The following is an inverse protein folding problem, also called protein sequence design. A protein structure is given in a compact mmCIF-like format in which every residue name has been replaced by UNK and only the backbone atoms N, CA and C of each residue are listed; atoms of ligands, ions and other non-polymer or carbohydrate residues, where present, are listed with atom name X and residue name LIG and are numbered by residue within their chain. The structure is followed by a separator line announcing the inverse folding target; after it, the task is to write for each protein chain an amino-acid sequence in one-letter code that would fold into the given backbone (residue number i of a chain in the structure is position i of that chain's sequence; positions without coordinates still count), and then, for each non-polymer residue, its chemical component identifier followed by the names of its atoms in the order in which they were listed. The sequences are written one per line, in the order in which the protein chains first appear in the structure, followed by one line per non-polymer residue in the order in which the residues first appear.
data_IF_368043165972
#
_entry.id   IF_368043165972
#
_cell.length_a   1.000
_cell.length_b   1.000
_cell.length_c   1.000
_cell.angle_alpha   90.00
_cell.angle_beta   90.00
_cell.angle_gamma   90.00
#
_symmetry.space_group_name_H-M   'P 1'
#
loop_
_entity.id
_entity.type
_entity.pdbx_description
1 polymer ?
#
# COMPACT_ATOMS: atom_id res chain seq x y z
N UNK A 1 67.95 49.31 30.72
CA UNK A 1 68.00 49.08 29.17
C UNK A 1 67.11 47.35 29.26
N UNK A 2 66.32 47.43 28.12
CA UNK A 2 65.92 46.61 27.68
C UNK A 2 64.88 45.18 28.71
N UNK A 3 63.64 45.09 28.59
CA UNK A 3 62.80 45.38 27.13
C UNK A 3 61.39 44.05 27.58
N UNK A 4 60.39 44.29 27.16
CA UNK A 4 59.32 43.30 26.67
C UNK A 4 58.38 43.09 27.83
N UNK A 5 56.90 43.74 28.04
CA UNK A 5 56.09 43.63 26.97
C UNK A 5 55.56 42.35 27.34
N UNK A 6 53.97 42.54 27.45
CA UNK A 6 53.26 41.28 27.90
C UNK A 6 51.85 41.57 27.71
N UNK A 7 51.00 42.20 26.57
CA UNK A 7 49.75 42.84 26.62
C UNK A 7 49.21 40.67 26.71
N UNK A 8 48.08 41.30 27.72
CA UNK A 8 47.21 39.99 27.51
C UNK A 8 46.18 39.87 26.62
N UNK A 9 46.26 39.73 25.60
CA UNK A 9 44.67 39.77 24.64
C UNK A 9 44.18 38.56 25.52
N UNK A 10 42.70 39.09 25.33
CA UNK A 10 41.82 38.60 25.86
C UNK A 10 40.98 37.48 24.46
N UNK A 11 40.66 36.79 24.33
CA UNK A 11 39.79 35.87 23.23
C UNK A 11 39.29 35.30 23.40
N UNK A 12 37.63 35.94 23.48
CA UNK A 12 36.73 35.74 23.62
C UNK A 12 35.99 34.54 22.58
N UNK A 13 36.21 33.69 22.68
CA UNK A 13 35.42 32.67 22.12
C UNK A 13 34.29 32.50 22.42
N UNK A 14 33.18 32.90 21.93
CA UNK A 14 31.65 32.96 21.84
C UNK A 14 31.09 32.78 20.33
N UNK A 15 31.26 31.36 19.74
CA UNK A 15 30.65 30.96 18.48
C UNK A 15 30.11 29.08 18.87
N UNK A 16 28.98 29.45 19.64
CA UNK A 16 28.54 28.14 20.06
C UNK A 16 27.26 28.79 19.18
N UNK A 17 27.24 28.77 17.87
CA UNK A 17 26.00 28.94 17.05
C UNK A 17 25.02 27.83 16.86
N UNK A 18 23.85 28.12 16.78
CA UNK A 18 22.35 26.87 17.45
C UNK A 18 22.58 26.38 15.90
N UNK A 19 22.63 25.03 15.98
CA UNK A 19 22.83 23.94 14.56
C UNK A 19 21.29 24.20 14.69
N UNK A 20 20.82 24.59 13.23
CA UNK A 20 19.56 24.30 12.50
C UNK A 20 18.96 23.05 12.52
N UNK A 21 18.05 23.03 13.31
CA UNK A 21 17.26 21.43 13.35
C UNK A 21 16.20 21.26 12.45
N UNK A 22 16.47 20.97 11.32
CA UNK A 22 15.40 20.64 9.79
C UNK A 22 14.65 19.89 10.26
N UNK A 23 14.54 19.23 12.01
CA UNK A 23 13.31 18.23 12.10
C UNK A 23 12.47 18.26 13.37
N UNK A 24 12.57 19.99 14.27
CA UNK A 24 11.89 20.62 15.08
C UNK A 24 11.05 21.01 14.34
N UNK A 25 9.79 20.47 14.67
CA UNK A 25 7.92 20.84 13.97
C UNK A 25 8.27 21.85 15.13
N UNK A 26 8.24 23.31 14.32
CA UNK A 26 7.62 24.70 15.31
C UNK A 26 6.65 24.16 16.37
N UNK A 27 5.92 24.51 17.78
CA UNK A 27 5.17 24.74 18.53
C UNK A 27 3.66 24.92 17.63
N UNK A 28 4.07 26.01 17.41
CA UNK A 28 2.84 25.70 16.15
C UNK A 28 1.87 24.97 15.30
N UNK A 29 3.24 23.83 14.77
CA UNK A 29 3.06 22.39 13.35
C UNK A 29 2.56 21.65 14.53
N UNK A 30 2.53 21.64 16.03
CA UNK A 30 1.70 20.45 17.05
C UNK A 30 0.09 20.89 16.70
N UNK A 31 -0.27 21.65 16.31
CA UNK A 31 -1.85 22.10 16.85
C UNK A 31 -2.72 21.43 16.30
N UNK A 32 -2.99 21.27 14.95
CA UNK A 32 -4.03 21.18 13.72
C UNK A 32 -4.01 20.27 12.50
N UNK A 33 -3.59 19.64 12.54
CA UNK A 33 -3.16 18.61 11.69
C UNK A 33 -3.86 17.61 11.65
N UNK A 34 -5.17 17.08 11.36
CA UNK A 34 -6.05 16.07 11.09
C UNK A 34 -4.89 14.92 11.33
N UNK A 35 -5.11 14.13 12.45
CA UNK A 35 -4.73 12.86 12.44
C UNK A 35 -4.66 11.78 11.42
N UNK A 36 -3.74 11.70 10.42
CA UNK A 36 -4.18 11.29 9.36
C UNK A 36 -4.23 9.31 9.90
N UNK A 37 -5.21 8.73 9.62
CA UNK A 37 -5.66 7.61 10.09
C UNK A 37 -4.51 6.73 9.56
N UNK A 38 -3.77 6.09 10.69
CA UNK A 38 -2.73 5.27 9.86
C UNK A 38 -2.76 4.28 9.21
N UNK A 39 -2.99 4.32 7.94
CA UNK A 39 -2.74 2.88 6.92
C UNK A 39 -2.97 1.88 7.85
N UNK A 40 -4.11 1.16 7.43
CA UNK A 40 -4.41 -0.10 7.91
C UNK A 40 -3.89 -0.84 6.79
N UNK A 41 -1.92 -0.87 6.87
CA UNK A 41 -1.89 -1.94 5.71
C UNK A 41 -2.19 -3.35 6.63
N UNK A 42 -2.55 -4.37 5.57
CA UNK A 42 -2.80 -5.48 6.52
C UNK A 42 -0.86 -6.14 6.46
N UNK A 43 -0.96 -6.21 7.63
CA UNK A 43 -0.03 -6.60 8.10
C UNK A 43 -0.29 -8.02 8.07
N UNK A 44 1.26 -8.66 8.60
CA UNK A 44 1.05 -10.63 8.66
C UNK A 44 1.67 -10.45 9.87
N UNK A 45 0.27 -11.42 10.45
CA UNK A 45 0.94 -12.50 11.61
C UNK A 45 1.25 -13.72 11.51
N UNK A 46 2.58 -14.12 11.90
CA UNK A 46 2.99 -15.02 11.95
C UNK A 46 3.05 -16.13 13.19
N UNK A 47 2.28 -16.76 13.01
CA UNK A 47 1.97 -17.90 14.41
C UNK A 47 3.22 -18.79 14.82
N UNK A 48 3.61 -18.91 15.73
CA UNK A 48 4.94 -20.09 16.07
C UNK A 48 3.85 -21.49 15.33
N UNK A 49 5.12 -22.15 14.96
CA UNK A 49 4.81 -23.29 14.24
C UNK A 49 4.15 -24.59 15.59
N UNK A 50 2.98 -25.42 15.08
CA UNK A 50 2.57 -26.11 16.08
C UNK A 50 3.15 -27.58 15.61
N UNK A 51 2.87 -28.05 16.65
CA UNK A 51 3.29 -29.49 16.71
C UNK A 51 5.12 -30.07 17.07
N UNK A 52 5.89 -28.73 17.26
CA UNK A 52 7.15 -28.76 17.74
C UNK A 52 7.15 -28.02 19.35
N UNK A 53 8.49 -28.48 19.65
CA UNK A 53 8.78 -27.50 20.84
C UNK A 53 8.50 -25.65 20.94
N UNK A 54 7.90 -25.42 21.99
CA UNK A 54 7.06 -23.83 21.69
C UNK A 54 8.48 -22.58 21.39
N UNK A 55 9.72 -22.96 21.95
CA UNK A 55 11.12 -22.24 21.71
C UNK A 55 10.98 -22.50 19.96
N UNK A 56 11.02 -23.65 19.76
CA UNK A 56 11.37 -23.84 18.34
C UNK A 56 10.76 -23.74 17.48
N UNK A 57 9.52 -23.32 17.60
CA UNK A 57 7.99 -22.92 16.72
C UNK A 57 8.12 -21.49 16.46
N UNK A 58 8.44 -20.79 17.90
CA UNK A 58 8.57 -19.11 17.77
C UNK A 58 10.03 -19.16 17.21
N UNK A 59 11.42 -19.62 17.08
CA UNK A 59 12.37 -19.51 16.80
C UNK A 59 11.75 -19.30 15.15
N UNK A 60 11.65 -20.21 14.60
CA UNK A 60 11.45 -20.50 13.31
C UNK A 60 10.21 -19.59 12.84
N UNK A 61 8.99 -18.86 13.31
CA UNK A 61 8.00 -18.18 13.61
C UNK A 61 9.13 -16.48 12.98
N UNK A 62 9.79 -16.52 14.16
CA UNK A 62 10.68 -14.80 13.85
C UNK A 62 11.65 -14.98 12.73
N UNK A 63 11.89 -16.32 12.30
CA UNK A 63 13.09 -15.92 10.68
C UNK A 63 12.09 -16.00 9.77
N UNK A 64 11.23 -16.19 9.64
CA UNK A 64 10.09 -16.05 8.89
C UNK A 64 9.20 -14.61 9.06
N UNK A 65 8.96 -13.53 9.85
CA UNK A 65 8.78 -12.39 9.92
C UNK A 65 10.30 -11.88 9.61
N UNK A 66 11.83 -12.09 9.85
CA UNK A 66 12.58 -11.76 9.46
C UNK A 66 12.83 -11.51 7.39
N UNK A 67 12.14 -12.74 7.10
CA UNK A 67 12.21 -12.68 5.82
C UNK A 67 11.46 -11.66 5.34
N UNK A 68 10.04 -11.93 5.64
CA UNK A 68 8.49 -10.86 5.23
C UNK A 68 9.02 -9.21 5.47
N UNK A 69 9.79 -8.97 6.56
CA UNK A 69 10.09 -7.49 6.70
C UNK A 69 11.02 -6.59 6.14
N UNK A 70 11.99 -7.60 5.51
CA UNK A 70 13.19 -7.77 4.66
C UNK A 70 12.45 -7.66 3.30
N UNK A 71 11.69 -8.12 2.79
CA UNK A 71 10.65 -7.73 1.45
C UNK A 71 9.99 -6.20 1.82
N UNK A 72 9.77 -5.56 2.71
CA UNK A 72 8.91 -4.27 3.27
C UNK A 72 7.53 -4.91 3.55
N UNK A 73 7.58 -5.54 3.95
CA UNK A 73 5.85 -5.57 4.41
C UNK A 73 5.72 -6.13 5.78
N UNK A 74 4.77 -5.40 6.39
CA UNK A 74 4.41 -5.05 8.03
C UNK A 74 4.13 -6.46 8.56
N UNK A 75 4.64 -6.85 9.42
CA UNK A 75 4.84 -8.35 9.94
C UNK A 75 5.69 -8.75 11.36
N UNK A 76 4.72 -9.36 12.15
CA UNK A 76 5.38 -9.48 13.66
C UNK A 76 4.40 -11.31 13.61
N UNK A 77 5.37 -11.40 15.46
CA UNK A 77 4.52 -13.08 15.68
C UNK A 77 3.62 -12.95 16.57
N UNK A 78 3.44 -11.75 17.27
CA UNK A 78 2.27 -11.45 18.24
C UNK A 78 1.52 -10.72 18.59
N UNK A 79 1.71 -9.70 17.51
CA UNK A 79 1.36 -8.49 17.19
C UNK A 79 0.48 -8.26 15.70
N UNK A 80 -0.94 -8.19 15.12
CA UNK A 80 -1.58 -8.19 14.65
C UNK A 80 -2.62 -7.27 14.34
N UNK A 81 -3.67 -6.99 13.64
CA UNK A 81 -5.12 -6.23 13.53
C UNK A 81 -6.22 -7.02 12.58
N UNK A 82 -7.00 -6.72 13.12
CA UNK A 82 -8.28 -7.75 11.66
C UNK A 82 -8.25 -7.78 10.42
N UNK A 83 -7.08 -6.84 9.69
CA UNK A 83 -6.96 -6.90 8.53
C UNK A 83 -5.85 -7.51 8.06
N UNK A 84 -4.91 -8.41 9.16
CA UNK A 84 -3.60 -8.78 8.60
C UNK A 84 -3.82 -10.33 8.23
N UNK A 85 -2.79 -10.70 7.40
CA UNK A 85 -3.13 -12.01 6.90
C UNK A 85 -2.56 -12.67 7.97
N UNK A 86 -2.53 -14.07 8.12
CA UNK A 86 -2.32 -14.72 8.96
C UNK A 86 -2.00 -15.85 8.20
N UNK A 87 -0.24 -16.48 8.88
CA UNK A 87 0.61 -17.59 8.52
C UNK A 87 0.35 -18.79 9.51
N UNK A 88 -0.34 -19.53 9.46
CA UNK A 88 -0.41 -20.87 10.18
C UNK A 88 0.74 -21.89 9.77
N UNK A 89 1.50 -22.74 10.74
CA UNK A 89 2.42 -23.63 10.31
C UNK A 89 1.70 -24.86 11.37
N UNK A 90 2.42 -26.23 11.20
CA UNK A 90 1.71 -27.42 11.54
C UNK A 90 2.95 -28.58 10.99
N UNK A 91 3.83 -29.06 11.83
CA UNK A 91 4.56 -29.68 11.59
C UNK A 91 4.77 -31.16 12.57
N UNK A 92 4.57 -32.13 11.80
CA UNK A 92 4.41 -33.58 11.58
C UNK A 92 5.29 -34.71 11.37
N UNK A 93 5.65 -35.75 11.77
CA UNK A 93 6.55 -36.47 11.69
C UNK A 93 6.63 -36.98 10.17
N UNK A 94 7.47 -37.20 9.10
CA UNK A 94 6.79 -37.71 8.13
C UNK A 94 7.32 -38.92 7.73
N UNK A 95 5.86 -39.71 7.21
CA UNK A 95 6.12 -40.93 6.83
C UNK A 95 7.21 -41.90 6.87
N UNK A 96 8.56 -41.20 5.92
CA UNK A 96 9.56 -42.03 5.75
C UNK A 96 10.64 -41.85 6.72
N UNK A 97 10.09 -41.19 8.39
CA UNK A 97 11.23 -41.40 9.71
C UNK A 97 12.22 -41.02 9.69
N UNK A 98 12.63 -40.08 8.20
CA UNK A 98 13.74 -39.11 8.44
C UNK A 98 13.56 -37.65 8.39
N UNK A 99 12.34 -36.99 8.20
CA UNK A 99 12.13 -35.95 8.13
C UNK A 99 10.61 -35.58 8.95
N UNK A 100 11.15 -34.09 8.96
CA UNK A 100 9.82 -33.50 9.83
C UNK A 100 8.90 -32.77 8.64
N UNK A 101 7.42 -32.98 8.53
CA UNK A 101 6.90 -32.64 7.43
C UNK A 101 6.00 -31.16 8.09
N UNK A 102 6.30 -29.93 7.42
CA UNK A 102 5.64 -28.89 7.79
C UNK A 102 4.80 -28.35 6.93
N UNK A 103 3.40 -28.25 7.32
CA UNK A 103 2.71 -27.68 6.34
C UNK A 103 1.97 -26.28 7.04
N UNK A 104 2.53 -25.24 5.92
CA UNK A 104 2.76 -23.79 6.16
C UNK A 104 0.95 -23.48 5.28
N UNK A 105 0.33 -22.82 5.86
CA UNK A 105 -1.08 -21.86 5.41
C UNK A 105 -1.24 -20.26 5.73
N UNK A 106 -1.56 -19.40 4.62
CA UNK A 106 -1.44 -18.55 4.61
C UNK A 106 -2.94 -17.82 4.14
N UNK A 107 -3.75 -17.60 5.30
CA UNK A 107 -4.80 -17.17 5.48
C UNK A 107 -4.70 -15.34 5.27
N UNK A 108 -6.12 -15.35 4.08
CA UNK A 108 -6.55 -13.46 4.12
C UNK A 108 -7.56 -13.49 5.03
N UNK A 109 -7.71 -11.74 5.89
CA UNK A 109 -8.45 -11.49 6.91
C UNK A 109 -9.78 -12.07 6.60
N UNK A 110 -10.07 -12.22 5.41
CA UNK A 110 -11.83 -12.92 5.60
C UNK A 110 -12.06 -14.22 5.44
N UNK A 111 -11.03 -15.28 5.73
CA UNK A 111 -10.95 -16.44 6.24
C UNK A 111 -10.42 -17.10 4.70
N UNK A 112 -10.15 -16.32 3.41
CA UNK A 112 -10.17 -17.12 2.11
C UNK A 112 -8.29 -17.99 2.67
N UNK A 113 -8.28 -19.01 2.27
CA UNK A 113 -6.65 -19.78 2.47
C UNK A 113 -6.07 -19.29 0.56
N UNK A 114 -4.70 -18.66 0.90
CA UNK A 114 -4.12 -18.55 -0.27
C UNK A 114 -2.95 -18.92 -0.59
N UNK A 115 -2.15 -20.15 -0.01
CA UNK A 115 -1.47 -20.45 0.27
C UNK A 115 -1.58 -21.73 1.06
N UNK A 116 -1.30 -22.93 0.28
CA UNK A 116 -1.02 -24.51 0.98
C UNK A 116 0.70 -24.95 0.62
N UNK A 117 1.41 -25.20 1.44
CA UNK A 117 2.49 -25.47 1.06
C UNK A 117 3.10 -27.17 2.11
N UNK A 118 3.61 -27.69 1.98
CA UNK A 118 4.25 -28.81 2.84
C UNK A 118 6.02 -28.68 2.41
N UNK A 119 6.76 -28.33 3.19
CA UNK A 119 8.23 -28.38 3.18
C UNK A 119 8.49 -30.02 4.42
N UNK A 120 9.50 -30.73 3.72
CA UNK A 120 10.25 -31.92 4.62
C UNK A 120 11.75 -30.99 4.94
N UNK A 121 11.72 -30.85 6.25
CA UNK A 121 12.88 -30.83 7.19
C UNK A 121 13.88 -32.27 7.26
N UNK A 122 14.99 -32.33 7.28
CA UNK A 122 15.44 -33.53 8.14
C UNK A 122 15.80 -33.75 9.29
N UNK A 123 15.40 -34.49 9.87
CA UNK A 123 15.44 -34.54 11.44
C UNK A 123 16.79 -34.55 12.37
N UNK A 124 17.60 -33.96 11.34
CA UNK A 124 18.66 -33.58 11.80
C UNK A 124 19.25 -32.74 12.06
N UNK A 125 17.99 -31.35 11.57
CA UNK A 125 17.76 -30.06 11.66
C UNK A 125 16.83 -29.81 12.96
N UNK A 126 17.99 -29.09 13.94
CA UNK A 126 16.73 -28.18 14.95
C UNK A 126 16.85 -26.74 15.06
N UNK A 127 15.56 -26.66 14.70
CA UNK A 127 15.81 -25.42 14.35
C UNK A 127 16.05 -24.23 15.74
N UNK A 128 16.23 -24.64 16.92
CA UNK A 128 17.15 -24.41 18.25
C UNK A 128 19.07 -24.16 17.73
N UNK A 129 18.95 -24.82 17.49
CA UNK A 129 20.73 -25.26 17.29
C UNK A 129 21.04 -24.71 16.01
N UNK A 130 20.21 -24.89 14.47
CA UNK A 130 20.73 -24.04 13.21
C UNK A 130 20.89 -22.46 12.72
N UNK A 131 22.26 -22.22 12.22
CA UNK A 131 22.32 -21.19 11.96
C UNK A 131 21.36 -20.19 11.53
N UNK A 132 21.27 -19.01 11.77
CA UNK A 132 20.37 -17.99 11.05
C UNK A 132 20.16 -18.40 9.51
N UNK A 133 21.70 -18.43 9.03
CA UNK A 133 21.50 -18.53 7.35
C UNK A 133 21.08 -20.00 7.31
N UNK A 134 21.29 -20.93 7.97
CA UNK A 134 20.64 -22.18 7.09
C UNK A 134 19.17 -22.00 7.55
N UNK A 135 18.94 -21.94 8.60
CA UNK A 135 16.98 -21.45 8.59
C UNK A 135 16.51 -20.57 7.91
N UNK A 136 17.19 -19.34 7.05
CA UNK A 136 16.74 -18.81 6.47
C UNK A 136 16.64 -19.33 5.14
N UNK A 137 17.72 -20.11 4.94
CA UNK A 137 17.64 -20.68 3.34
C UNK A 137 16.77 -21.79 3.47
N UNK A 138 16.27 -22.14 4.60
CA UNK A 138 14.96 -23.18 4.43
C UNK A 138 13.91 -22.73 4.46
N UNK A 139 13.66 -21.35 4.85
CA UNK A 139 12.33 -20.85 4.84
C UNK A 139 11.95 -19.63 3.54
N UNK A 140 13.37 -19.25 3.16
CA UNK A 140 13.18 -18.41 1.80
C UNK A 140 12.10 -18.90 0.99
N UNK A 141 11.90 -19.99 0.45
CA UNK A 141 10.77 -20.39 -0.66
C UNK A 141 9.35 -20.47 0.19
N UNK A 142 9.05 -20.50 0.99
CA UNK A 142 7.91 -19.94 2.20
C UNK A 142 7.43 -18.80 1.71
N UNK A 143 8.76 -18.21 2.03
CA UNK A 143 8.36 -16.85 2.68
C UNK A 143 8.72 -15.68 1.34
N UNK A 144 9.14 -16.33 0.26
CA UNK A 144 8.88 -15.77 -1.18
C UNK A 144 7.90 -15.75 -1.78
N UNK A 145 7.06 -17.57 -1.75
CA UNK A 145 5.51 -17.50 -1.95
C UNK A 145 4.40 -16.57 -1.60
N UNK A 146 5.14 -16.96 -0.05
CA UNK A 146 4.01 -15.61 0.80
C UNK A 146 3.85 -14.36 0.03
N UNK A 147 5.15 -13.70 -0.17
CA UNK A 147 5.75 -12.67 -0.08
C UNK A 147 5.13 -12.31 -1.53
N UNK A 148 5.17 -13.04 -2.79
CA UNK A 148 4.27 -12.90 -4.00
C UNK A 148 3.09 -12.74 -4.00
N UNK A 149 2.19 -13.42 -3.44
CA UNK A 149 0.81 -13.40 -3.02
C UNK A 149 0.19 -12.24 -2.44
N UNK A 150 1.02 -11.72 -1.39
CA UNK A 150 0.63 -10.73 -0.75
C UNK A 150 1.41 -9.45 -0.96
N UNK A 151 1.98 -9.32 -2.03
CA UNK A 151 2.56 -8.14 -2.72
C UNK A 151 1.33 -7.62 -3.48
N UNK A 152 1.11 -6.46 -2.71
CA UNK A 152 0.42 -5.33 -4.22
C UNK A 152 0.65 -5.55 -4.99
N UNK A 153 -0.20 -5.87 -6.39
CA UNK A 153 0.33 -5.59 -7.70
C UNK A 153 1.55 -4.47 -7.68
N UNK A 154 2.65 -4.37 -7.69
CA UNK A 154 3.62 -3.68 -7.47
C UNK A 154 4.01 -2.94 -6.11
N UNK A 155 5.05 -2.73 -5.68
CA UNK A 155 5.98 -2.21 -4.94
C UNK A 155 6.62 -0.96 -5.83
N UNK A 156 5.69 -0.76 -6.85
CA UNK A 156 6.04 0.59 -7.65
C UNK A 156 6.21 1.78 -6.60
N UNK A 157 6.51 3.05 -6.77
CA UNK A 157 5.98 4.00 -6.45
C UNK A 157 4.87 4.55 -7.18
N UNK A 158 3.75 4.44 -6.20
CA UNK A 158 2.78 4.82 -6.49
C UNK A 158 2.39 5.52 -7.92
N UNK A 159 1.77 4.75 -9.07
CA UNK A 159 1.59 5.45 -10.37
C UNK A 159 1.12 6.83 -10.46
N UNK A 160 2.17 7.93 -11.07
CA UNK A 160 1.46 9.23 -11.26
C UNK A 160 0.63 9.48 -11.79
N UNK A 161 -0.75 9.79 -11.35
CA UNK A 161 -1.53 9.93 -12.26
C UNK A 161 -1.97 11.74 -12.26
N UNK A 162 -2.85 12.06 -13.38
CA UNK A 162 -3.32 13.23 -13.34
C UNK A 162 -4.62 12.76 -14.09
N UNK A 163 -5.73 13.72 -13.79
CA UNK A 163 -7.17 13.66 -14.33
C UNK A 163 -7.31 14.82 -15.28
N UNK A 164 -7.28 14.24 -16.39
CA UNK A 164 -7.68 15.22 -17.61
C UNK A 164 -9.01 15.89 -17.18
N UNK A 165 -9.86 16.70 -18.35
CA UNK A 165 -11.02 17.06 -18.67
C UNK A 165 -11.85 16.31 -18.54
N UNK A 166 -13.10 16.64 -17.77
CA UNK A 166 -14.53 15.80 -18.36
C UNK A 166 -15.44 16.47 -18.93
N UNK A 167 -15.75 15.60 -19.87
CA UNK A 167 -16.31 16.21 -20.96
C UNK A 167 -17.56 15.82 -20.79
N UNK A 168 -18.53 16.67 -21.34
CA UNK A 168 -20.24 16.74 -21.70
C UNK A 168 -20.70 16.84 -19.87
N UNK A 169 -20.25 17.89 -19.28
CA UNK A 169 -20.71 18.20 -18.40
C UNK A 169 -20.32 20.17 -18.43
N UNK A 170 -20.23 21.17 -17.63
CA UNK A 170 -19.87 22.46 -17.92
C UNK A 170 -18.67 22.26 -16.90
N UNK A 171 -17.75 23.09 -17.00
CA UNK A 171 -16.16 23.11 -16.40
C UNK A 171 -16.08 23.49 -14.62
N UNK A 172 -16.93 24.08 -14.52
CA UNK A 172 -17.19 23.81 -12.79
C UNK A 172 -17.27 22.94 -12.14
N UNK A 173 -18.40 21.99 -12.66
CA UNK A 173 -19.49 20.94 -12.45
C UNK A 173 -18.54 19.55 -12.73
N UNK A 174 -17.51 19.69 -13.97
CA UNK A 174 -16.07 18.75 -14.05
C UNK A 174 -15.54 18.73 -13.02
N UNK A 175 -14.78 20.10 -13.13
CA UNK A 175 -14.09 20.23 -12.14
C UNK A 175 -13.88 20.07 -10.59
N UNK A 176 -15.27 19.79 -10.10
CA UNK A 176 -16.05 19.45 -8.87
C UNK A 176 -15.81 17.85 -8.69
N UNK A 177 -15.69 17.07 -9.58
CA UNK A 177 -16.42 16.05 -9.90
C UNK A 177 -14.60 15.55 -10.07
N UNK A 178 -13.47 15.83 -11.12
CA UNK A 178 -11.92 15.41 -11.31
C UNK A 178 -11.59 16.07 -10.02
N UNK A 179 -12.03 16.72 -9.23
CA UNK A 179 -11.57 17.29 -7.65
C UNK A 179 -12.18 15.81 -6.50
N UNK A 180 -13.08 15.48 -6.51
CA UNK A 180 -13.38 14.43 -6.04
C UNK A 180 -12.60 13.37 -6.21
N UNK A 181 -12.68 12.87 -7.41
CA UNK A 181 -11.62 11.32 -7.95
C UNK A 181 -10.47 11.51 -7.32
N UNK A 182 -9.58 12.96 -7.55
CA UNK A 182 -8.24 12.92 -7.15
C UNK A 182 -8.14 12.91 -5.45
N UNK A 183 -9.28 13.32 -4.35
CA UNK A 183 -9.40 13.12 -3.58
C UNK A 183 -9.76 11.59 -3.13
N UNK A 184 -10.19 11.09 -3.84
CA UNK A 184 -10.70 9.28 -3.29
C UNK A 184 -9.14 8.59 -3.81
N UNK A 185 -9.04 8.50 -4.73
CA UNK A 185 -7.51 7.96 -5.72
C UNK A 185 -6.93 8.34 -4.55
N UNK A 186 -5.96 9.14 -3.72
CA UNK A 186 -5.30 9.45 -2.93
C UNK A 186 -4.95 8.86 -1.52
N UNK A 187 -6.76 8.97 -1.40
CA UNK A 187 -7.07 8.12 0.11
C UNK A 187 -7.21 6.85 0.24
N UNK A 188 -6.67 6.43 -1.34
CA UNK A 188 -6.26 4.86 -1.77
C UNK A 188 -5.04 4.46 -2.02
N UNK A 189 -4.27 5.65 -1.75
CA UNK A 189 -2.39 5.53 -2.14
C UNK A 189 -2.28 5.54 -3.28
N UNK A 190 -2.79 6.69 -4.51
CA UNK A 190 -2.39 6.96 -5.61
C UNK A 190 -1.76 8.67 -5.38
N UNK A 191 -0.45 8.37 -6.15
CA UNK A 191 -0.01 9.47 -6.31
C UNK A 191 -0.80 10.64 -7.11
N UNK A 192 -1.60 11.08 -7.29
CA UNK A 192 -2.56 12.45 -8.38
C UNK A 192 -1.73 13.94 -8.03
N UNK A 193 -1.11 14.01 -9.17
CA UNK A 193 -0.45 14.95 -9.52
C UNK A 193 -1.11 16.33 -10.68
N UNK A 194 -0.63 17.32 -10.84
CA UNK A 194 -1.57 18.61 -11.79
C UNK A 194 -1.43 17.53 -13.08
N UNK A 195 -2.23 18.04 -13.93
CA UNK A 195 -2.17 17.83 -15.53
C UNK A 195 -0.77 18.54 -16.49
N UNK A 196 -0.25 19.00 -15.80
CA UNK A 196 1.11 19.73 -16.54
C UNK A 196 2.27 18.98 -15.86
N UNK A 197 2.23 18.37 -15.01
CA UNK A 197 3.33 17.56 -14.82
C UNK A 197 3.49 16.04 -15.22
N UNK A 198 4.82 15.89 -15.48
CA UNK A 198 5.00 14.06 -16.56
C UNK A 198 3.99 13.00 -15.07
N UNK A 199 3.11 12.06 -15.50
CA UNK A 199 2.63 11.34 -15.21
C UNK A 199 2.98 9.69 -15.84
N UNK A 200 2.54 9.02 -15.18
CA UNK A 200 2.92 7.46 -15.58
C UNK A 200 1.36 7.21 -16.02
N UNK A 201 0.38 7.62 -15.77
CA UNK A 201 -1.18 7.46 -16.74
C UNK A 201 -1.84 8.87 -16.22
N UNK A 202 -2.43 8.99 -17.34
CA UNK A 202 -3.66 10.21 -17.62
C UNK A 202 -5.35 9.63 -17.64
N UNK A 203 -6.18 9.79 -16.36
CA UNK A 203 -7.25 9.56 -16.94
C UNK A 203 -8.46 10.19 -17.04
N UNK A 204 -9.24 10.20 -18.30
CA UNK A 204 -10.30 11.56 -18.52
C UNK A 204 -11.95 10.84 -18.38
N UNK A 205 -12.70 11.65 -18.28
CA UNK A 205 -14.20 10.89 -18.20
C UNK A 205 -15.36 11.80 -19.36
N UNK A 206 -15.76 10.61 -19.64
CA UNK A 206 -17.14 11.70 -20.28
C UNK A 206 -18.46 11.18 -19.66
N UNK A 207 -19.32 12.66 -19.38
CA UNK A 207 -20.36 12.19 -18.91
C UNK A 207 -21.68 12.49 -19.50
N UNK A 208 -22.76 11.57 -19.73
CA UNK A 208 -24.13 11.51 -20.25
C UNK A 208 -25.18 11.57 -19.35
N UNK A 209 -26.06 12.24 -19.68
CA UNK A 209 -27.50 12.05 -18.98
C UNK A 209 -28.68 11.92 -20.03
N UNK A 210 -29.19 10.43 -19.85
CA UNK A 210 -30.44 9.81 -20.58
C UNK A 210 -31.27 10.59 -19.90
N UNK A 211 -32.62 10.07 -20.75
CA UNK A 211 -34.04 10.78 -20.48
C UNK A 211 -34.27 10.85 -19.16
N UNK A 212 -34.89 11.67 -18.78
CA UNK A 212 -35.76 11.78 -17.30
C UNK A 212 -36.67 10.58 -16.96
N UNK A 213 -36.84 9.59 -15.97
CA UNK A 213 -37.86 8.63 -15.80
C UNK A 213 -38.31 9.16 -14.46
N UNK A 214 -39.46 9.89 -14.19
CA UNK A 214 -40.46 10.09 -13.13
C UNK A 214 -39.36 11.39 -12.32
N UNK A 215 -39.14 10.70 -11.10
CA UNK A 215 -38.06 11.88 -10.37
C UNK A 215 -36.34 11.55 -10.38
N UNK A 216 -36.06 10.80 -11.34
CA UNK A 216 -34.85 10.13 -11.44
C UNK A 216 -34.58 10.23 -13.02
N UNK A 217 -32.53 10.56 -13.24
CA UNK A 217 -32.35 10.42 -14.56
C UNK A 217 -31.28 9.68 -14.47
N UNK A 218 -30.50 8.57 -15.37
CA UNK A 218 -29.54 7.79 -15.62
C UNK A 218 -28.44 8.93 -15.66
N UNK A 219 -27.53 9.41 -15.41
CA UNK A 219 -26.07 9.05 -15.23
C UNK A 219 -25.14 7.78 -15.70
N UNK A 220 -25.16 8.31 -17.19
CA UNK A 220 -23.90 7.58 -17.52
C UNK A 220 -22.41 8.10 -17.24
N UNK A 221 -21.48 7.42 -17.05
CA UNK A 221 -20.11 7.97 -16.31
C UNK A 221 -18.74 6.63 -17.14
N UNK A 222 -18.09 7.42 -17.86
CA UNK A 222 -17.09 6.65 -18.83
C UNK A 222 -15.67 6.63 -18.63
N UNK A 223 -15.14 6.16 -17.78
CA UNK A 223 -13.48 6.67 -17.31
C UNK A 223 -12.73 6.00 -18.33
N UNK A 224 -11.88 6.66 -18.78
CA UNK A 224 -10.28 6.21 -19.79
C UNK A 224 -9.45 6.57 -19.40
N UNK A 225 -8.64 5.29 -19.35
CA UNK A 225 -7.14 5.65 -18.47
C UNK A 225 -6.40 5.46 -19.84
N UNK A 226 -5.36 6.08 -19.90
CA UNK A 226 -4.33 6.29 -20.86
C UNK A 226 -2.96 5.87 -19.97
N UNK A 227 -1.68 5.85 -20.94
CA UNK A 227 -0.82 5.70 -20.86
C UNK A 227 0.11 6.96 -20.70
N UNK A 228 1.50 6.92 -20.38
CA UNK A 228 2.25 8.42 -21.02
C UNK A 228 2.90 8.06 -22.37
N UNK A 229 2.30 7.33 -23.78
CA UNK A 229 2.57 7.43 -24.36
C UNK A 229 0.85 7.87 -24.88
N UNK A 230 0.18 7.92 -24.31
CA UNK A 230 -1.76 8.57 -24.88
C UNK A 230 -2.15 7.17 -25.23
N UNK A 231 -1.86 6.07 -25.48
CA UNK A 231 -2.36 4.93 -25.55
C UNK A 231 -3.55 4.25 -24.74
N UNK A 232 -4.81 4.27 -24.72
CA UNK A 232 -5.49 3.64 -24.42
C UNK A 232 -5.23 2.56 -23.38
N UNK A 233 -5.28 2.39 -22.60
CA UNK A 233 -5.28 1.53 -21.29
C UNK A 233 -6.22 0.37 -21.38
N UNK A 234 -7.49 1.43 -21.18
CA UNK A 234 -8.77 0.75 -20.75
C UNK A 234 -9.66 1.74 -20.89
N UNK A 235 -11.10 0.72 -20.49
CA UNK A 235 -12.02 1.59 -19.84
C UNK A 235 -13.23 1.39 -19.06
N UNK A 236 -13.62 1.90 -17.79
CA UNK A 236 -14.97 1.77 -16.65
C UNK A 236 -15.78 2.45 -17.57
N UNK A 237 -16.91 1.44 -17.29
CA UNK A 237 -18.45 2.61 -17.59
C UNK A 237 -19.03 2.29 -16.30
N UNK A 238 -19.80 3.31 -16.20
CA UNK A 238 -20.74 3.43 -14.43
C UNK A 238 -22.16 4.02 -15.06
N UNK A 239 -22.99 3.37 -14.70
CA UNK A 239 -24.19 3.74 -14.94
C UNK A 239 -25.33 3.78 -13.85
N UNK A 240 -26.16 5.03 -13.27
CA UNK A 240 -26.73 5.35 -12.36
C UNK A 240 -27.66 5.83 -12.12
N UNK A 241 -28.91 5.45 -11.76
CA UNK A 241 -30.49 6.36 -11.67
C UNK A 241 -30.01 7.35 -10.37
N UNK A 242 -30.20 9.08 -10.43
CA UNK A 242 -30.16 9.75 -9.85
C UNK A 242 -31.10 10.68 -9.46
N UNK A 243 -31.67 11.24 -8.66
CA UNK A 243 -32.67 11.81 -8.76
C UNK A 243 -32.02 13.32 -8.75
N UNK A 244 -32.93 13.74 -9.63
CA UNK A 244 -32.95 15.08 -10.48
C UNK A 244 -32.64 16.22 -9.23
N UNK A 245 -33.29 16.42 -8.49
CA UNK A 245 -33.00 17.00 -7.29
C UNK A 245 -30.92 17.22 -6.96
N UNK A 246 -30.94 15.98 -6.79
CA UNK A 246 -29.39 15.61 -6.50
C UNK A 246 -28.13 16.11 -7.50
N UNK A 247 -28.91 16.13 -9.07
CA UNK A 247 -27.69 16.47 -10.22
C UNK A 247 -27.90 18.35 -9.50
N UNK A 248 -29.03 18.89 -9.46
CA UNK A 248 -28.95 20.46 -8.98
C UNK A 248 -28.31 20.82 -7.69
N UNK A 249 -29.16 20.19 -6.84
CA UNK A 249 -28.94 21.14 -5.33
C UNK A 249 -27.97 20.51 -4.31
N UNK A 250 -27.18 19.20 -5.25
CA UNK A 250 -26.39 18.56 -4.16
C UNK A 250 -24.88 17.83 -4.96
N UNK A 251 -24.77 18.49 -6.35
CA UNK A 251 -23.56 17.78 -7.24
C UNK A 251 -22.44 17.69 -6.17
N UNK A 252 -21.84 18.46 -5.31
CA UNK A 252 -20.70 17.85 -4.71
C UNK A 252 -20.72 17.09 -3.69
N UNK A 253 -21.87 16.45 -3.34
CA UNK A 253 -21.98 15.40 -2.65
C UNK A 253 -21.84 14.39 -3.81
N UNK A 254 -22.70 14.11 -4.65
CA UNK A 254 -22.77 13.29 -5.86
C UNK A 254 -21.52 12.85 -6.39
N UNK A 255 -20.33 13.68 -6.37
CA UNK A 255 -19.38 13.95 -7.38
C UNK A 255 -18.57 12.99 -6.44
N UNK A 256 -18.37 13.10 -4.92
CA UNK A 256 -17.57 12.55 -3.85
C UNK A 256 -18.17 10.93 -4.03
N UNK A 257 -19.85 10.68 -4.03
CA UNK A 257 -20.21 9.40 -3.88
C UNK A 257 -20.03 8.45 -5.26
N UNK A 258 -20.04 9.32 -6.34
CA UNK A 258 -19.66 8.90 -7.74
C UNK A 258 -17.99 8.62 -7.67
N UNK A 259 -17.29 9.17 -7.57
CA UNK A 259 -15.66 9.36 -6.96
C UNK A 259 -14.99 7.85 -6.47
N UNK A 260 -16.30 8.13 -5.67
CA UNK A 260 -16.32 6.60 -5.03
C UNK A 260 -15.66 5.21 -4.99
N UNK A 261 -17.39 5.54 -5.97
CA UNK A 261 -17.70 4.11 -6.66
C UNK A 261 -16.90 3.88 -7.87
N UNK A 262 -16.09 4.91 -8.67
CA UNK A 262 -14.63 5.09 -9.51
C UNK A 262 -13.48 4.25 -8.74
N UNK A 263 -13.37 4.54 -8.12
CA UNK A 263 -12.05 3.60 -7.30
C UNK A 263 -11.58 2.24 -8.08
N UNK A 264 -12.42 1.60 -7.45
CA UNK A 264 -11.93 0.04 -7.34
C UNK A 264 -12.38 -0.23 -9.13
N UNK A 265 -12.80 0.20 -10.26
CA UNK A 265 -12.79 0.30 -11.33
C UNK A 265 -11.38 0.15 -11.78
N UNK A 266 -10.81 2.08 -11.52
CA UNK A 266 -9.87 2.20 -11.90
C UNK A 266 -8.25 1.93 -11.70
N UNK A 267 -8.44 1.39 -10.30
CA UNK A 267 -7.14 0.23 -9.79
C UNK A 267 -7.47 -0.71 -10.62
N UNK A 268 -8.36 -1.51 -10.79
CA UNK A 268 -8.35 -2.69 -12.03
C UNK A 268 -7.70 -2.56 -13.33
N UNK A 269 -8.07 -1.58 -13.78
CA UNK A 269 -7.54 -1.06 -14.87
C UNK A 269 -5.72 -0.37 -15.14
N UNK A 270 -5.22 -0.38 -13.96
CA UNK A 270 -4.19 0.28 -13.87
C UNK A 270 -3.10 -0.64 -13.16
N UNK A 271 -3.83 -2.33 -12.30
CA UNK A 271 -3.31 -3.14 -12.22
C UNK A 271 -3.11 -4.20 -13.96
N UNK A 272 -3.84 -3.54 -14.57
CA UNK A 272 -3.74 -4.89 -16.14
C UNK A 272 -2.74 -4.25 -16.42
N UNK A 273 -2.73 -3.06 -16.50
CA UNK A 273 -1.50 -2.21 -17.60
C UNK A 273 -0.30 -2.59 -16.81
N UNK A 274 0.06 -1.96 -16.04
CA UNK A 274 1.28 -2.94 -15.08
C UNK A 274 1.85 -4.08 -15.29
N UNK A 275 0.48 -5.27 -15.30
CA UNK A 275 0.99 -6.42 -15.99
C UNK A 275 1.44 -6.82 -17.22
N UNK A 276 0.90 -5.92 -18.13
CA UNK A 276 0.90 -6.04 -19.63
C UNK A 276 2.06 -5.14 -19.18
N UNK A 277 2.65 -4.08 -19.15
CA UNK A 277 3.98 -3.19 -19.58
C UNK A 277 5.32 -4.23 -19.22
N UNK A 278 5.03 -4.94 -17.55
CA UNK A 278 6.12 -5.91 -17.26
C UNK A 278 6.55 -7.09 -18.30
N UNK A 279 5.29 -7.77 -18.82
CA UNK A 279 5.63 -9.00 -19.99
C UNK A 279 5.85 -8.31 -21.32
N UNK A 280 6.58 -7.54 -21.60
CA UNK A 280 7.21 -7.00 -22.90
C UNK A 280 8.65 -6.76 -22.96
#
# INVERSE_FOLDING_TARGET
MRAGGGALIALAIAACGQVPQPFQPSLAAKQHGPIAPAPQAAGVRVLPVVGVDPRRGRRVARQLVALIREAGLPADVDIGNPASFLVTAFAQAATDGQHVAIDWFLDRPDGANLIERRQLWPLSSDPAEDSTASLRARLAPIAEAMITVMQPVGSQPPARLALGDIDGMDARDGGILAAALGRALTAHGFRVLPQTATVDYFITAEVSLGPVQGLHRRLGLSWAVFDDHGRAVGKVDQSNPVAIQRLSQSWPSLARDIAAAAVPGVRQLLAQAAAAAAAQ
#
